data_IF_757925313436
#
_entry.id   IF_757925313436
#
_cell.length_a   1.000
_cell.length_b   1.000
_cell.length_c   1.000
_cell.angle_alpha   90.00
_cell.angle_beta   90.00
_cell.angle_gamma   90.00
#
_symmetry.space_group_name_H-M   'P 1'
#
loop_
_entity.id
_entity.type
_entity.pdbx_description
1 polymer ?
#
# COMPACT_ATOMS: atom_id res chain seq x y z
N UNK A 1 4.32 9.48 11.24
CA UNK A 1 4.02 8.49 10.70
C UNK A 1 3.39 9.02 9.47
N UNK A 2 3.01 8.15 8.76
CA UNK A 2 1.76 8.46 7.01
C UNK A 2 0.97 7.23 7.01
N UNK A 3 -0.39 7.36 7.00
CA UNK A 3 -0.84 6.04 6.83
C UNK A 3 -1.83 6.04 5.40
N UNK A 4 -1.44 5.46 4.55
CA UNK A 4 -1.75 5.33 2.85
C UNK A 4 -2.97 3.81 2.60
N UNK A 5 -4.18 3.94 2.09
CA UNK A 5 -4.94 2.90 1.81
C UNK A 5 -5.03 2.61 0.53
N UNK A 6 -3.94 1.81 -0.31
CA UNK A 6 -4.01 2.06 -1.90
C UNK A 6 -5.06 0.80 -2.62
N UNK A 7 -6.03 1.42 -3.30
CA UNK A 7 -7.07 0.73 -4.23
C UNK A 7 -6.32 0.17 -5.41
N UNK A 8 -6.58 -0.98 -5.66
CA UNK A 8 -5.90 -1.25 -7.13
C UNK A 8 -6.94 -2.60 -7.59
N UNK A 9 -7.17 -2.33 -9.32
CA UNK A 9 -8.20 -2.72 -10.01
C UNK A 9 -7.71 -4.51 -9.99
N UNK A 10 -6.65 -4.96 -9.92
CA UNK A 10 -6.38 -6.31 -9.76
C UNK A 10 -5.06 -6.27 -8.85
N UNK A 11 -4.76 -7.49 -8.39
CA UNK A 11 -3.11 -7.94 -7.83
C UNK A 11 -2.10 -7.68 -8.58
N UNK A 12 -2.11 -7.77 -10.14
CA UNK A 12 -0.98 -7.25 -10.90
C UNK A 12 -0.30 -6.10 -10.61
N UNK A 13 -1.08 -4.46 -10.51
CA UNK A 13 -0.82 -3.23 -10.05
C UNK A 13 -0.36 -3.26 -8.27
N UNK A 14 -1.19 -4.26 -8.13
CA UNK A 14 -0.21 -3.79 -6.16
C UNK A 14 0.65 -4.86 -6.40
N UNK A 15 1.22 -5.71 -7.42
CA UNK A 15 2.84 -6.04 -7.26
C UNK A 15 3.47 -5.36 -8.19
N UNK A 16 3.57 -4.62 -9.24
CA UNK A 16 3.53 -3.74 -10.07
C UNK A 16 4.32 -2.32 -8.90
N UNK A 17 3.56 -1.75 -8.02
CA UNK A 17 3.18 -1.02 -6.94
C UNK A 17 4.77 -1.35 -6.19
N UNK A 18 4.52 -2.48 -5.67
CA UNK A 18 5.44 -2.92 -4.48
C UNK A 18 6.56 -2.87 -4.83
N UNK A 19 7.26 -3.14 -6.54
CA UNK A 19 8.34 -3.03 -6.80
C UNK A 19 9.05 -1.36 -6.98
N UNK A 20 8.09 -0.60 -6.90
CA UNK A 20 8.47 0.81 -6.98
C UNK A 20 9.11 1.08 -5.81
N UNK A 21 8.31 0.70 -4.61
CA UNK A 21 8.33 1.05 -3.14
C UNK A 21 10.23 0.99 -2.71
N UNK A 22 10.63 2.23 -2.95
CA UNK A 22 12.29 2.00 -2.45
C UNK A 22 12.44 3.12 -0.98
N UNK A 23 11.09 3.25 -0.47
CA UNK A 23 11.35 3.70 0.93
C UNK A 23 10.97 3.10 2.01
N UNK A 24 11.78 3.53 2.81
CA UNK A 24 11.16 2.81 4.37
C UNK A 24 9.61 2.45 4.50
N UNK A 25 9.04 0.74 4.51
CA UNK A 25 7.60 1.03 4.98
C UNK A 25 7.93 0.07 6.89
N UNK A 26 7.28 0.44 7.60
CA UNK A 26 7.02 -0.12 8.98
C UNK A 26 6.32 -1.30 8.91
N UNK A 27 5.08 -0.97 8.39
CA UNK A 27 3.76 -2.34 8.26
C UNK A 27 3.03 -1.81 7.13
N UNK A 28 2.75 -2.98 6.51
CA UNK A 28 1.58 -3.03 5.60
C UNK A 28 0.75 -4.78 5.30
N UNK A 29 -0.71 -4.49 4.96
CA UNK A 29 -1.09 -4.99 5.08
C UNK A 29 -1.80 -4.80 3.68
N UNK A 30 -1.97 -6.56 2.86
CA UNK A 30 -3.15 -6.61 1.78
C UNK A 30 -4.04 -7.65 1.66
N UNK A 31 -5.34 -6.33 1.52
CA UNK A 31 -7.04 -7.06 1.17
C UNK A 31 -7.41 -7.33 0.01
N UNK A 32 -8.40 -7.95 -0.04
CA UNK A 32 -9.42 -8.34 -1.03
C UNK A 32 -10.85 -7.99 -0.38
N UNK A 33 -11.69 -6.61 -1.24
CA UNK A 33 -12.49 -6.54 -0.49
C UNK A 33 -13.88 -6.43 -2.35
N UNK A 34 -14.69 -7.08 -2.20
CA UNK A 34 -15.13 -7.17 -3.78
C UNK A 34 -14.55 -7.42 -4.53
N UNK A 35 -14.12 -6.95 -5.90
CA UNK A 35 -13.36 -7.30 -6.83
C UNK A 35 -11.90 -6.60 -6.67
N UNK A 36 -11.69 -5.83 -6.11
CA UNK A 36 -10.49 -5.02 -5.50
C UNK A 36 -9.55 -5.78 -4.69
N UNK A 37 -8.26 -4.69 -4.81
CA UNK A 37 -7.38 -5.13 -3.68
C UNK A 37 -6.67 -4.08 -3.20
N UNK A 38 -6.93 -4.23 -2.13
CA UNK A 38 -6.57 -2.75 -1.07
C UNK A 38 -5.23 -2.69 -0.49
N UNK A 39 -4.31 -2.29 -0.61
CA UNK A 39 -2.67 -2.29 0.24
C UNK A 39 -2.65 -1.24 0.93
N UNK A 40 -2.39 -1.41 2.47
CA UNK A 40 -2.14 -0.49 3.97
C UNK A 40 -0.80 -0.22 3.97
N UNK A 41 -0.13 0.86 3.93
CA UNK A 41 1.24 0.88 3.83
C UNK A 41 1.36 2.26 5.26
N UNK A 42 2.20 1.89 6.23
CA UNK A 42 2.52 2.60 7.04
C UNK A 42 3.86 3.09 7.32
N UNK A 43 4.56 4.36 7.08
CA UNK A 43 5.59 5.33 7.36
C UNK A 43 5.88 5.76 8.38
N UNK A 44 7.20 5.74 8.93
CA UNK A 44 7.86 6.63 9.33
C UNK A 44 8.61 7.69 8.96
N UNK A 45 8.24 8.57 9.80
CA UNK A 45 8.20 9.93 8.69
C UNK A 45 9.52 11.07 10.16
N UNK A 46 9.82 10.53 11.09
CA UNK A 46 10.58 11.23 12.27
C UNK A 46 11.99 11.90 11.84
N UNK A 47 12.22 10.70 10.97
CA UNK A 47 13.96 11.38 10.61
C UNK A 47 14.04 11.75 9.51
N UNK A 48 12.86 12.28 8.69
CA UNK A 48 12.70 11.91 6.72
C UNK A 48 12.96 13.63 7.01
N UNK A 49 13.53 14.03 5.37
CA UNK A 49 13.15 15.88 5.14
C UNK A 49 12.19 16.13 5.26
N UNK A 50 11.84 17.30 5.49
CA UNK A 50 10.57 18.10 5.31
C UNK A 50 9.94 17.99 3.60
N UNK A 51 10.61 17.79 2.78
CA UNK A 51 10.02 17.57 1.48
C UNK A 51 9.69 15.98 1.33
N UNK A 52 9.58 14.89 2.29
CA UNK A 52 9.37 13.82 2.35
C UNK A 52 8.34 13.55 1.82
N UNK A 53 7.28 13.62 2.76
CA UNK A 53 5.68 14.08 2.81
C UNK A 53 5.16 14.16 1.33
N UNK A 54 5.70 15.33 0.41
CA UNK A 54 5.26 15.32 -0.44
C UNK A 54 5.58 14.21 -1.48
N UNK A 55 6.94 14.08 -1.62
CA UNK A 55 7.36 13.35 -2.38
C UNK A 55 6.58 11.94 -2.82
N UNK A 56 6.88 11.45 -1.05
CA UNK A 56 5.70 10.05 -1.20
C UNK A 56 4.34 10.57 -1.77
N UNK A 57 3.44 11.79 -1.56
CA UNK A 57 2.25 11.79 -1.84
C UNK A 57 2.30 11.45 -3.33
N UNK A 58 3.11 12.28 -3.93
CA UNK A 58 3.46 12.13 -5.61
C UNK A 58 3.79 11.18 -6.27
N UNK A 59 4.69 10.23 -4.93
CA UNK A 59 4.54 8.81 -5.94
C UNK A 59 3.46 7.44 -5.53
N UNK A 60 2.43 8.02 -4.44
CA UNK A 60 1.19 7.17 -4.50
C UNK A 60 0.49 7.27 -5.38
N UNK A 61 -0.14 8.75 -5.99
CA UNK A 61 -0.54 9.19 -6.63
C UNK A 61 -0.47 8.91 -8.15
N UNK A 62 1.06 8.34 -8.10
CA UNK A 62 0.90 8.27 -9.52
C UNK A 62 0.72 6.63 -10.19
N UNK A 63 0.29 5.86 -9.04
CA UNK A 63 -0.26 4.14 -8.86
C UNK A 63 -1.42 3.95 -8.65
N UNK A 64 -1.67 4.96 -7.25
CA UNK A 64 -2.90 4.22 -7.00
C UNK A 64 -4.02 5.40 -6.79
N UNK A 65 -5.22 5.24 -7.14
CA UNK A 65 -6.24 6.37 -6.77
C UNK A 65 -6.46 6.40 -4.54
N UNK A 66 -7.25 7.45 -4.75
CA UNK A 66 -7.63 7.87 -2.99
C UNK A 66 -8.96 7.03 -3.07
N UNK A 67 -8.62 5.96 -2.55
CA UNK A 67 -9.73 5.32 -1.35
C UNK A 67 -10.50 5.67 -0.65
N UNK A 68 -11.71 6.18 -0.55
CA UNK A 68 -12.63 6.44 0.07
C UNK A 68 -13.00 5.47 1.73
N UNK A 69 -12.09 4.18 1.45
CA UNK A 69 -12.01 2.87 2.08
C UNK A 69 -11.04 3.10 3.40
N UNK A 70 -12.13 3.11 4.67
CA UNK A 70 -10.82 3.08 5.63
C UNK A 70 -10.28 1.91 6.05
N UNK A 71 -9.24 1.63 7.16
CA UNK A 71 -8.58 0.50 7.52
C UNK A 71 -9.88 -0.50 8.20
N UNK A 72 -10.74 0.31 9.07
CA UNK A 72 -11.72 -0.19 10.45
C UNK A 72 -12.67 -1.20 8.64
N UNK A 73 -13.03 -0.51 7.93
CA UNK A 73 -14.05 -1.37 6.70
C UNK A 73 -12.97 -2.45 6.27
N UNK A 74 -12.00 -2.45 5.37
CA UNK A 74 -11.31 -3.74 5.71
C UNK A 74 -11.12 -4.73 6.32
N UNK A 75 -10.75 -4.31 7.84
CA UNK A 75 -10.95 -5.48 9.05
C UNK A 75 -12.00 -5.84 9.12
N UNK A 76 -13.39 -5.31 8.90
CA UNK A 76 -14.73 -6.09 9.24
C UNK A 76 -15.03 -6.43 8.10
N UNK A 77 -14.46 -5.91 6.93
CA UNK A 77 -15.32 -6.49 5.44
C UNK A 77 -14.71 -6.92 4.66
N UNK A 78 -13.18 -6.85 4.48
CA UNK A 78 -12.29 -7.34 3.54
C UNK A 78 -11.53 -8.29 3.81
N UNK A 79 -11.38 -9.27 2.99
CA UNK A 79 -10.77 -10.51 3.07
C UNK A 79 -9.06 -9.78 3.18
N UNK A 80 -8.53 -10.40 4.33
CA UNK A 80 -6.95 -9.88 5.04
C UNK A 80 -5.80 -10.79 4.09
N UNK A 81 -5.36 -10.60 3.41
CA UNK A 81 -4.16 -11.59 2.34
C UNK A 81 -3.36 -11.81 2.82
N UNK A 82 -2.83 -10.10 3.40
CA UNK A 82 -1.08 -10.49 3.94
C UNK A 82 -1.49 -9.72 4.88
N UNK A 83 -1.13 -10.02 6.85
CA UNK A 83 -1.02 -9.64 8.16
C UNK A 83 -0.42 -8.51 7.83
N UNK A 84 1.10 -8.95 7.24
CA UNK A 84 2.54 -7.80 7.24
C UNK A 84 3.10 -8.37 6.85
N UNK A 85 3.85 -7.29 6.16
CA UNK A 85 5.23 -7.04 5.31
C UNK A 85 4.86 -7.45 3.80
N UNK A 86 3.08 -6.99 3.38
CA UNK A 86 2.84 -7.29 2.26
C UNK A 86 3.72 -6.47 1.32
N UNK A 87 4.16 -5.42 1.32
CA UNK A 87 5.36 -5.00 0.17
C UNK A 87 6.36 -5.88 0.33
N UNK A 88 6.96 -6.44 0.75
CA UNK A 88 7.96 -7.52 1.12
C UNK A 88 7.85 -8.64 0.19
N UNK A 89 6.22 -9.03 0.46
CA UNK A 89 5.64 -10.45 0.06
C UNK A 89 5.80 -10.01 -1.20
N UNK A 90 4.98 -8.95 -1.62
CA UNK A 90 4.61 -8.68 -3.36
C UNK A 90 5.76 -8.69 -4.02
N UNK A 91 7.11 -7.45 -3.68
CA UNK A 91 8.06 -7.64 -4.26
C UNK A 91 8.67 -8.89 -4.72
N UNK A 92 8.86 -9.93 -4.50
CA UNK A 92 9.20 -11.52 -4.15
C UNK A 92 8.45 -12.08 -5.76
N UNK A 93 7.21 -11.61 -5.88
CA UNK A 93 6.49 -12.32 -6.95
C UNK A 93 6.77 -11.80 -8.23
N UNK A 94 7.13 -13.29 -9.15
CA UNK A 94 8.06 -12.97 -10.14
C UNK A 94 6.76 -12.47 -11.26
N UNK A 95 7.97 -11.09 -11.97
CA UNK A 95 6.59 -10.10 -12.66
C UNK A 95 6.17 -11.57 -13.77
N UNK A 96 4.76 -11.63 -14.42
CA UNK A 96 3.57 -12.31 -15.02
C UNK A 96 4.02 -11.75 -16.57
#
# INVERSE_FOLDING_TARGET
YIYYILRFSNIQQAVAFSKTVSFPVDTSELYKMGSDYYLTVLINTEDQPNQYPTWLLAIIREYADDSEVTRAVLQEHGHLLMVSGAIENLKKVASL
#
